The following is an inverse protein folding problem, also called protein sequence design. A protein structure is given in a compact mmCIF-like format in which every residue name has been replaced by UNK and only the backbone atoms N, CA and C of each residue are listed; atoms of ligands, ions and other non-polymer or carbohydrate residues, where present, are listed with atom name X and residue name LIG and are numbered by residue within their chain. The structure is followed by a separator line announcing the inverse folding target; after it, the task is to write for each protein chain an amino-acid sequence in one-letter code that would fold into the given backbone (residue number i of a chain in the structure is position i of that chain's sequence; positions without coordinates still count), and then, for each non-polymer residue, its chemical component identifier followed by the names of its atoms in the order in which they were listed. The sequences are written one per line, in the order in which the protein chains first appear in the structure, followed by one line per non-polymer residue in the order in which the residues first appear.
data_IF_559836037062
#
_entry.id   IF_559836037062
#
_cell.length_a   1.000
_cell.length_b   1.000
_cell.length_c   1.000
_cell.angle_alpha   90.00
_cell.angle_beta   90.00
_cell.angle_gamma   90.00
#
_symmetry.space_group_name_H-M   'P 1'
#
loop_
_entity.id
_entity.type
_entity.pdbx_description
1 polymer ?
#
# COMPACT_ATOMS: atom_id res chain seq x y z
N UNK A 1 -20.34 1.55 -0.36
CA UNK A 1 -21.60 1.88 -1.71
C UNK A 1 -21.05 1.56 -3.20
N UNK A 2 -21.63 0.75 -3.68
CA UNK A 2 -21.27 0.73 -5.24
C UNK A 2 -21.21 1.86 -6.16
N UNK A 3 -20.63 2.18 -6.49
CA UNK A 3 -20.40 3.34 -7.24
C UNK A 3 -21.50 2.84 -8.43
N UNK A 4 -22.71 3.43 -8.59
CA UNK A 4 -23.36 3.17 -10.28
C UNK A 4 -22.62 3.79 -11.29
N UNK A 5 -22.04 2.90 -11.71
CA UNK A 5 -21.49 3.82 -13.30
C UNK A 5 -22.79 3.61 -14.45
N UNK A 6 -23.02 5.26 -14.30
CA UNK A 6 -23.67 5.55 -15.48
C UNK A 6 -22.87 5.64 -16.80
N UNK A 7 -22.92 5.72 -18.40
CA UNK A 7 -22.70 5.70 -19.18
C UNK A 7 -24.15 7.05 -20.06
N UNK A 8 -23.66 8.41 -20.41
CA UNK A 8 -24.90 8.98 -20.73
C UNK A 8 -24.58 9.20 -22.19
N UNK A 9 -25.63 9.43 -23.20
CA UNK A 9 -25.32 9.74 -24.22
C UNK A 9 -26.83 10.85 -24.26
N UNK A 10 -25.79 12.12 -25.19
CA UNK A 10 -26.31 13.12 -25.40
C UNK A 10 -26.68 13.44 -26.63
N UNK A 11 -27.68 13.95 -27.62
CA UNK A 11 -27.19 14.60 -29.19
C UNK A 11 -27.43 16.40 -29.00
N UNK A 12 -27.56 16.83 -30.10
CA UNK A 12 -27.20 17.90 -30.02
C UNK A 12 -28.75 18.44 -30.32
N UNK A 13 -28.84 19.57 -30.05
CA UNK A 13 -30.26 20.08 -30.43
C UNK A 13 -30.95 20.38 -31.96
N UNK A 14 -31.85 20.22 -32.58
CA UNK A 14 -31.75 20.42 -33.77
C UNK A 14 -32.87 21.47 -33.76
N UNK A 15 -32.23 22.76 -34.18
CA UNK A 15 -33.47 23.59 -35.11
C UNK A 15 -34.43 23.32 -36.08
N UNK A 16 -35.48 23.17 -36.02
CA UNK A 16 -36.81 22.70 -36.73
C UNK A 16 -37.38 23.91 -37.21
N UNK A 17 -37.59 24.43 -38.18
CA UNK A 17 -38.79 25.66 -38.61
C UNK A 17 -39.92 25.06 -39.67
N UNK A 18 -40.87 25.00 -38.66
CA UNK A 18 -42.42 24.50 -39.65
C UNK A 18 -42.31 25.83 -40.15
N UNK A 19 -42.89 25.75 -41.84
CA UNK A 19 -43.49 26.64 -42.54
C UNK A 19 -45.13 26.71 -42.57
N UNK A 20 -45.74 26.99 -42.37
CA UNK A 20 -46.80 27.10 -42.30
C UNK A 20 -47.67 28.27 -43.50
N UNK A 21 -48.48 28.03 -44.37
CA UNK A 21 -49.24 28.93 -45.25
C UNK A 21 -50.12 29.94 -44.78
N UNK A 22 -49.88 31.04 -43.90
CA UNK A 22 -50.89 31.42 -43.12
C UNK A 22 -50.89 30.88 -41.26
N UNK A 23 -51.02 32.26 -40.70
CA UNK A 23 -51.27 31.82 -39.34
C UNK A 23 -52.17 30.68 -38.70
N UNK A 24 -51.54 30.03 -38.49
CA UNK A 24 -52.48 29.12 -37.90
C UNK A 24 -53.37 28.57 -36.51
N UNK A 25 -53.26 29.98 -35.81
CA UNK A 25 -53.76 30.68 -34.43
C UNK A 25 -55.06 31.23 -35.25
N UNK A 26 -54.92 32.25 -36.13
CA UNK A 26 -55.80 32.97 -36.38
C UNK A 26 -57.30 32.46 -37.16
N UNK A 27 -58.35 32.47 -36.04
CA UNK A 27 -59.81 32.02 -36.47
C UNK A 27 -60.03 32.29 -38.16
N UNK A 28 -60.75 31.18 -38.46
CA UNK A 28 -60.87 30.64 -39.86
C UNK A 28 -62.46 31.89 -39.90
N UNK A 29 -62.02 32.83 -41.03
CA UNK A 29 -63.47 33.98 -41.17
C UNK A 29 -64.57 33.01 -41.93
N UNK A 30 -66.00 32.46 -41.46
CA UNK A 30 -66.70 32.22 -41.68
C UNK A 30 -67.80 33.53 -42.58
N UNK A 31 -68.33 33.24 -43.91
CA UNK A 31 -68.88 34.75 -44.46
C UNK A 31 -70.69 33.81 -44.92
N UNK A 32 -71.31 34.70 -45.00
CA UNK A 32 -72.48 34.32 -45.17
C UNK A 32 -72.51 33.95 -46.97
N UNK A 33 -73.31 33.11 -47.11
CA UNK A 33 -73.54 32.59 -48.69
C UNK A 33 -74.36 32.14 -48.69
N UNK A 34 -75.33 32.25 -50.36
CA UNK A 34 -76.70 31.55 -50.43
C UNK A 34 -76.72 30.57 -50.06
N UNK A 35 -75.92 29.40 -50.03
CA UNK A 35 -76.28 28.28 -49.49
C UNK A 35 -75.59 27.68 -47.75
N UNK A 36 -75.69 28.64 -46.89
CA UNK A 36 -75.12 28.68 -45.38
C UNK A 36 -73.80 29.27 -45.38
N UNK A 37 -73.13 28.73 -44.57
CA UNK A 37 -71.68 29.72 -44.45
C UNK A 37 -70.41 28.77 -44.67
N UNK A 38 -69.86 29.76 -45.18
CA UNK A 38 -69.16 29.28 -46.04
C UNK A 38 -67.37 29.83 -46.05
N UNK A 39 -66.48 28.52 -46.01
CA UNK A 39 -65.23 28.79 -45.45
C UNK A 39 -64.12 30.03 -45.99
N UNK A 40 -63.92 31.72 -46.09
CA UNK A 40 -63.24 32.29 -46.67
C UNK A 40 -62.07 32.25 -47.22
N UNK A 41 -61.06 32.13 -48.34
CA UNK A 41 -59.94 31.69 -48.17
C UNK A 41 -59.17 32.97 -47.50
N UNK A 42 -58.15 31.78 -46.46
CA UNK A 42 -57.17 33.55 -45.59
C UNK A 42 -56.35 33.72 -46.90
N UNK A 43 -56.86 35.75 -46.15
CA UNK A 43 -56.56 36.40 -46.99
C UNK A 43 -55.13 36.81 -47.08
N UNK A 44 -54.28 36.34 -46.57
CA UNK A 44 -52.97 36.25 -45.77
C UNK A 44 -52.08 34.67 -46.58
N UNK A 45 -51.17 35.18 -47.42
CA UNK A 45 -50.20 34.09 -48.08
C UNK A 45 -48.93 33.95 -46.68
N UNK A 46 -48.99 34.48 -46.22
CA UNK A 46 -47.56 35.50 -45.51
C UNK A 46 -47.05 34.16 -44.50
N UNK A 47 -45.54 33.15 -45.29
CA UNK A 47 -45.33 32.26 -44.03
C UNK A 47 -44.60 32.41 -43.02
N UNK A 48 -45.73 31.57 -42.13
CA UNK A 48 -45.60 31.84 -40.89
C UNK A 48 -44.90 30.61 -40.20
N UNK A 49 -43.31 31.10 -39.78
CA UNK A 49 -42.34 30.23 -39.28
C UNK A 49 -41.99 30.28 -37.96
N UNK A 50 -42.48 28.89 -37.23
CA UNK A 50 -42.25 28.34 -35.88
C UNK A 50 -41.20 27.82 -35.48
N UNK A 51 -40.31 28.49 -34.86
CA UNK A 51 -38.81 27.92 -34.58
C UNK A 51 -39.21 26.34 -33.47
N UNK A 52 -39.22 25.12 -33.33
CA UNK A 52 -38.95 24.60 -32.49
C UNK A 52 -37.94 24.22 -31.58
N UNK A 53 -38.28 24.59 -30.38
CA UNK A 53 -36.47 24.35 -29.37
C UNK A 53 -36.72 23.29 -28.84
N UNK A 54 -35.81 22.44 -27.93
CA UNK A 54 -35.94 21.44 -27.21
C UNK A 54 -35.40 20.14 -27.58
N UNK A 55 -35.89 20.20 -29.28
CA UNK A 55 -36.08 18.83 -30.03
C UNK A 55 -35.12 18.28 -30.50
N UNK A 56 -34.40 17.06 -30.07
CA UNK A 56 -33.54 16.13 -31.47
C UNK A 56 -33.33 15.25 -31.60
N UNK A 57 -32.99 14.85 -32.52
CA UNK A 57 -33.76 14.17 -34.20
C UNK A 57 -33.93 12.38 -33.15
N UNK A 58 -34.59 11.75 -33.08
CA UNK A 58 -35.19 10.43 -32.59
C UNK A 58 -34.11 9.44 -32.90
N UNK A 59 -33.43 8.24 -31.69
CA UNK A 59 -32.72 7.83 -31.53
C UNK A 59 -32.39 6.64 -32.86
N UNK A 60 -31.30 6.43 -33.60
CA UNK A 60 -31.09 5.52 -34.56
C UNK A 60 -31.52 4.00 -34.31
N UNK A 61 -31.95 3.09 -35.34
CA UNK A 61 -31.56 1.72 -34.97
C UNK A 61 -29.92 1.14 -34.82
N UNK A 62 -29.20 2.25 -35.43
CA UNK A 62 -27.63 1.84 -35.16
C UNK A 62 -27.44 2.66 -33.87
N UNK A 63 -27.93 3.86 -34.14
CA UNK A 63 -27.19 4.28 -32.05
C UNK A 63 -27.16 3.92 -31.45
N UNK A 64 -28.78 3.33 -31.37
CA UNK A 64 -29.23 1.77 -29.96
C UNK A 64 -28.00 0.57 -30.09
N UNK A 65 -27.74 0.22 -31.31
CA UNK A 65 -27.37 -0.36 -31.25
C UNK A 65 -25.30 -0.56 -30.91
N UNK A 66 -25.21 0.53 -31.25
CA UNK A 66 -24.24 1.53 -30.62
C UNK A 66 -23.50 1.33 -29.55
N UNK A 67 -24.80 2.14 -29.16
CA UNK A 67 -24.78 2.16 -27.24
C UNK A 67 -24.83 0.56 -26.80
N UNK A 68 -25.63 -0.11 -27.26
CA UNK A 68 -25.47 -1.60 -26.36
C UNK A 68 -24.46 -2.28 -26.56
N UNK A 69 -23.88 -2.21 -27.61
CA UNK A 69 -22.37 -3.11 -28.05
C UNK A 69 -21.41 -2.21 -26.68
N UNK A 70 -21.07 -0.88 -26.93
CA UNK A 70 -20.63 -0.46 -25.81
C UNK A 70 -20.89 -0.75 -24.73
N UNK A 71 -22.16 -0.72 -23.83
CA UNK A 71 -22.41 -1.09 -22.90
C UNK A 71 -21.71 -2.51 -22.39
N UNK A 72 -22.41 -3.65 -23.53
CA UNK A 72 -22.12 -5.13 -23.16
C UNK A 72 -20.47 -4.78 -22.96
N UNK A 73 -19.07 -4.11 -24.05
CA UNK A 73 -17.89 -4.03 -23.99
C UNK A 73 -17.39 -3.50 -22.98
N UNK A 74 -18.08 -2.60 -22.42
CA UNK A 74 -17.54 -1.76 -20.74
C UNK A 74 -18.33 -3.12 -19.49
N UNK A 75 -19.01 -3.63 -19.56
CA UNK A 75 -19.30 -3.98 -18.62
C UNK A 75 -18.16 -5.87 -18.51
N UNK A 76 -18.28 -5.81 -19.89
CA UNK A 76 -17.14 -7.39 -19.82
C UNK A 76 -16.03 -7.27 -19.20
N UNK A 77 -15.42 -5.66 -19.90
CA UNK A 77 -13.64 -5.22 -19.26
C UNK A 77 -14.36 -4.97 -17.74
N UNK A 78 -15.27 -4.54 -17.04
CA UNK A 78 -15.05 -4.55 -16.16
C UNK A 78 -15.17 -6.24 -15.00
N UNK A 79 -15.97 -6.75 -15.80
CA UNK A 79 -16.00 -8.30 -15.03
C UNK A 79 -14.80 -8.45 -15.31
N UNK A 80 -14.20 -8.82 -16.24
CA UNK A 80 -12.77 -8.64 -16.45
C UNK A 80 -11.60 -8.42 -15.24
N UNK A 81 -11.80 -7.02 -15.05
CA UNK A 81 -10.80 -6.63 -14.04
C UNK A 81 -11.14 -6.97 -12.94
N UNK A 82 -12.18 -6.94 -12.82
CA UNK A 82 -12.87 -7.61 -11.22
C UNK A 82 -12.62 -8.99 -11.20
N UNK A 83 -12.18 -9.98 -11.87
CA UNK A 83 -12.26 -11.58 -11.88
C UNK A 83 -10.36 -11.70 -11.69
N UNK A 84 -9.60 -10.51 -12.51
CA UNK A 84 -8.34 -10.44 -12.40
C UNK A 84 -7.88 -10.00 -11.03
N UNK A 85 -8.55 -9.15 -10.42
CA UNK A 85 -8.37 -8.68 -8.89
C UNK A 85 -8.20 -10.03 -8.18
N UNK A 86 -9.55 -10.17 -8.48
CA UNK A 86 -9.81 -11.49 -7.09
C UNK A 86 -8.81 -12.75 -7.39
N UNK A 87 -8.44 -12.98 -8.33
CA UNK A 87 -7.18 -13.99 -8.91
C UNK A 87 -5.91 -13.51 -8.13
N UNK A 88 -5.96 -12.58 -8.65
CA UNK A 88 -4.67 -11.97 -8.01
C UNK A 88 -4.49 -12.05 -6.15
N UNK A 89 -5.37 -11.79 -5.91
CA UNK A 89 -5.85 -11.73 -4.33
C UNK A 89 -5.86 -13.13 -4.22
N UNK A 90 -6.38 -14.01 -4.50
CA UNK A 90 -6.31 -15.40 -4.26
C UNK A 90 -4.95 -15.79 -4.36
N UNK A 91 -4.10 -15.78 -4.97
CA UNK A 91 -2.55 -16.13 -5.62
C UNK A 91 -1.76 -15.73 -4.18
N UNK A 92 -1.83 -14.67 -4.28
CA UNK A 92 -1.11 -13.36 -3.13
C UNK A 92 -1.25 -14.03 -1.86
N UNK A 93 -2.63 -14.44 -1.59
CA UNK A 93 -3.05 -15.26 0.06
C UNK A 93 -2.02 -16.55 -0.29
N UNK A 94 -2.34 -17.19 -1.22
CA UNK A 94 -1.69 -19.16 -1.49
C UNK A 94 -0.01 -19.09 -1.18
N UNK A 95 0.34 -17.82 -1.87
CA UNK A 95 2.10 -17.46 -1.92
C UNK A 95 2.14 -17.65 -0.12
N UNK A 96 1.63 -16.40 0.69
CA UNK A 96 1.63 -16.16 1.54
C UNK A 96 1.43 -17.39 2.60
N UNK A 97 0.54 -18.41 2.46
CA UNK A 97 0.40 -19.21 3.52
C UNK A 97 1.69 -20.26 3.05
N UNK A 98 2.57 -20.45 1.86
CA UNK A 98 2.87 -21.36 1.58
C UNK A 98 4.70 -20.65 2.30
N UNK A 99 4.66 -19.45 2.02
CA UNK A 99 6.17 -19.01 3.02
C UNK A 99 5.87 -18.84 4.17
N UNK A 100 4.85 -18.82 4.61
CA UNK A 100 4.76 -18.69 6.31
C UNK A 100 4.47 -19.90 6.72
N UNK A 101 3.59 -20.99 6.22
CA UNK A 101 4.07 -22.57 6.46
C UNK A 101 5.88 -22.94 6.37
N UNK A 102 6.20 -22.90 5.08
CA UNK A 102 7.70 -22.97 5.30
C UNK A 102 8.55 -22.50 6.54
N UNK A 103 8.09 -21.17 6.22
CA UNK A 103 9.10 -20.62 7.77
C UNK A 103 8.75 -20.83 9.18
N UNK A 104 7.87 -21.08 9.53
CA UNK A 104 7.38 -21.45 11.08
C UNK A 104 7.80 -23.50 10.69
N UNK A 105 7.94 -24.00 9.66
CA UNK A 105 8.16 -25.61 9.57
C UNK A 105 9.64 -25.48 10.39
N UNK A 106 10.35 -24.61 9.96
CA UNK A 106 12.04 -24.58 10.28
C UNK A 106 12.43 -24.67 11.60
N UNK A 107 11.83 -23.20 12.39
CA UNK A 107 12.09 -23.67 13.83
C UNK A 107 11.31 -24.57 14.29
N UNK A 108 10.51 -25.24 13.69
CA UNK A 108 9.51 -26.10 14.74
C UNK A 108 10.36 -27.92 14.36
N UNK A 109 11.47 -27.65 13.13
CA UNK A 109 11.95 -29.05 13.32
C UNK A 109 13.07 -28.83 14.23
N UNK A 110 13.53 -27.56 14.32
CA UNK A 110 15.04 -27.48 15.17
C UNK A 110 14.44 -27.69 16.09
N UNK A 111 13.46 -27.45 17.46
CA UNK A 111 12.99 -27.82 18.21
C UNK A 111 12.60 -28.89 18.37
N UNK A 112 11.61 -29.61 17.16
CA UNK A 112 11.63 -31.20 17.42
C UNK A 112 12.58 -32.08 17.32
N UNK A 113 14.11 -31.69 16.75
CA UNK A 113 15.83 -32.06 16.83
C UNK A 113 15.88 -32.16 18.13
N UNK A 114 16.14 -31.75 18.65
CA UNK A 114 16.46 -30.85 19.49
C UNK A 114 16.00 -32.08 21.07
N UNK A 115 14.96 -31.79 20.82
CA UNK A 115 13.78 -32.50 21.69
C UNK A 115 14.48 -33.99 21.97
N UNK A 116 14.10 -34.56 20.50
CA UNK A 116 14.60 -35.82 20.60
C UNK A 116 16.08 -36.19 20.96
N UNK A 117 17.37 -35.22 20.88
CA UNK A 117 18.85 -35.02 20.89
C UNK A 117 18.54 -34.92 22.51
N UNK A 118 17.70 -34.45 23.63
CA UNK A 118 17.53 -34.18 24.54
C UNK A 118 17.05 -35.60 25.36
N UNK A 119 16.18 -36.01 24.98
CA UNK A 119 15.45 -37.15 25.27
C UNK A 119 16.45 -38.59 25.23
N UNK A 120 17.49 -38.51 24.15
CA UNK A 120 18.66 -39.60 24.05
C UNK A 120 19.65 -39.17 24.94
N UNK A 121 20.14 -37.75 25.50
CA UNK A 121 21.10 -37.31 26.12
C UNK A 121 20.93 -37.76 27.65
N UNK A 122 19.59 -37.36 28.00
CA UNK A 122 19.28 -38.25 29.14
C UNK A 122 19.41 -39.50 29.76
N UNK A 123 19.21 -40.58 28.73
CA UNK A 123 19.41 -42.02 28.64
C UNK A 123 20.90 -42.40 29.06
N UNK A 124 21.95 -41.31 28.38
CA UNK A 124 23.42 -41.62 28.37
C UNK A 124 24.17 -40.82 29.28
N UNK A 125 24.64 -40.97 30.66
CA UNK A 125 24.94 -40.58 31.80
C UNK A 125 26.74 -39.96 31.33
N UNK A 126 27.23 -38.40 31.14
CA UNK A 126 28.35 -38.14 31.13
C UNK A 126 28.73 -36.60 31.30
N UNK A 127 29.96 -36.61 31.70
CA UNK A 127 30.07 -35.02 31.99
C UNK A 127 29.99 -33.52 31.28
N UNK A 128 29.71 -34.29 29.83
CA UNK A 128 28.89 -33.18 29.11
C UNK A 128 27.89 -33.08 28.72
N UNK A 129 26.80 -33.49 29.14
CA UNK A 129 25.39 -33.83 29.31
C UNK A 129 24.74 -32.59 29.63
N UNK A 130 25.30 -31.92 30.33
CA UNK A 130 24.62 -30.49 31.40
C UNK A 130 25.05 -29.58 30.22
N UNK A 131 26.25 -29.29 29.56
CA UNK A 131 26.58 -28.10 28.54
C UNK A 131 25.74 -28.35 27.30
N UNK A 132 25.53 -29.53 27.11
CA UNK A 132 24.69 -29.88 25.78
C UNK A 132 23.16 -29.70 25.87
N UNK A 133 22.55 -29.73 27.04
CA UNK A 133 21.07 -29.34 27.29
C UNK A 133 21.43 -27.69 27.31
N UNK A 134 22.27 -27.31 28.06
CA UNK A 134 21.67 -25.73 28.24
C UNK A 134 21.87 -25.08 26.55
N UNK A 135 22.98 -25.31 25.82
CA UNK A 135 22.69 -25.34 24.64
C UNK A 135 21.88 -25.15 23.74
N UNK A 136 20.81 -26.74 23.96
CA UNK A 136 19.69 -27.14 23.09
C UNK A 136 18.68 -26.24 23.64
N UNK A 137 18.46 -26.08 24.87
CA UNK A 137 17.30 -25.12 25.26
C UNK A 137 17.66 -23.42 25.01
N UNK A 138 18.63 -22.97 24.91
CA UNK A 138 19.29 -21.85 24.21
C UNK A 138 18.41 -21.62 22.79
N UNK A 139 18.75 -22.47 22.15
CA UNK A 139 18.35 -22.67 20.78
C UNK A 139 17.49 -22.72 20.16
N UNK A 140 16.55 -23.95 20.89
CA UNK A 140 15.22 -23.88 21.09
C UNK A 140 14.50 -22.64 21.97
N UNK A 141 14.90 -22.04 22.36
CA UNK A 141 14.33 -20.09 22.82
C UNK A 141 14.39 -19.54 22.02
N UNK A 142 15.69 -19.13 21.27
CA UNK A 142 15.67 -19.02 20.20
C UNK A 142 14.95 -18.68 18.60
N UNK A 143 14.57 -20.60 18.50
CA UNK A 143 13.58 -20.78 17.57
C UNK A 143 12.44 -20.15 17.87
N UNK A 144 12.15 -20.23 19.14
CA UNK A 144 10.68 -19.98 19.43
C UNK A 144 10.37 -18.54 19.63
N UNK A 145 11.21 -17.74 20.08
CA UNK A 145 11.36 -16.43 19.98
C UNK A 145 11.16 -15.54 18.30
N UNK A 146 12.18 -16.28 17.56
CA UNK A 146 11.92 -16.35 15.85
C UNK A 146 10.32 -16.51 15.49
N UNK A 147 9.93 -17.25 15.79
CA UNK A 147 8.51 -17.58 15.62
C UNK A 147 7.75 -16.46 16.10
N UNK A 148 7.25 -16.19 17.23
CA UNK A 148 6.74 -14.74 17.92
C UNK A 148 6.73 -13.78 16.95
N UNK A 149 8.04 -13.21 16.37
CA UNK A 149 8.43 -11.85 15.79
C UNK A 149 8.06 -12.43 14.51
N UNK A 150 7.70 -14.06 14.03
CA UNK A 150 6.95 -13.71 12.31
C UNK A 150 5.46 -13.92 12.48
N UNK A 151 4.71 -14.39 13.50
CA UNK A 151 3.74 -14.30 13.81
C UNK A 151 3.04 -13.11 14.01
N UNK A 152 4.38 -12.46 14.62
CA UNK A 152 3.23 -10.74 14.96
C UNK A 152 3.58 -10.06 13.84
N UNK A 153 4.91 -10.21 12.74
CA UNK A 153 5.08 -9.67 11.41
C UNK A 153 4.02 -9.60 10.18
N UNK A 154 3.28 -11.13 10.22
CA UNK A 154 2.38 -11.43 9.75
C UNK A 154 0.79 -10.78 9.89
N UNK A 155 0.72 -11.22 11.40
CA UNK A 155 -0.43 -9.99 12.11
C UNK A 155 -0.51 -8.82 10.97
N UNK A 156 0.33 -8.04 12.06
CA UNK A 156 0.80 -6.71 11.17
C UNK A 156 0.85 -6.38 9.56
N UNK A 157 1.19 -7.15 8.57
CA UNK A 157 1.29 -7.35 7.46
C UNK A 157 -0.22 -7.07 7.21
N UNK A 158 -1.19 -8.20 7.93
CA UNK A 158 -2.47 -8.45 7.33
C UNK A 158 -3.55 -7.25 7.66
N UNK A 159 -3.39 -6.18 9.41
CA UNK A 159 -3.65 -5.08 9.77
C UNK A 159 -2.95 -4.11 8.56
N UNK A 160 -2.20 -3.89 7.64
CA UNK A 160 -1.39 -2.90 6.80
C UNK A 160 -2.62 -3.16 6.32
N UNK A 161 -2.36 -4.53 5.00
CA UNK A 161 -3.37 -4.53 3.59
C UNK A 161 -4.85 -4.21 3.90
N UNK A 162 -5.13 -4.78 5.17
CA UNK A 162 -6.83 -4.28 5.61
C UNK A 162 -6.69 -2.71 5.66
N UNK A 163 -5.95 -2.24 6.04
CA UNK A 163 -6.42 -0.43 5.99
C UNK A 163 -7.07 -0.19 7.56
N UNK A 164 -6.30 -1.31 8.10
CA UNK A 164 -7.24 -1.53 9.69
C UNK A 164 -5.88 -1.15 10.81
N UNK A 165 -4.10 -0.85 10.30
CA UNK A 165 -3.39 -0.61 10.98
C UNK A 165 -3.32 0.51 11.76
N UNK A 166 -3.74 0.59 13.17
CA UNK A 166 -3.61 1.76 13.99
C UNK A 166 -2.56 1.39 15.06
N UNK A 167 -2.49 2.96 15.20
CA UNK A 167 -1.56 3.81 16.10
C UNK A 167 -1.43 3.98 17.25
N UNK A 168 -0.59 4.54 18.41
CA UNK A 168 -0.88 4.85 19.55
C UNK A 168 -0.42 5.94 20.40
N UNK A 169 -0.16 6.91 19.42
CA UNK A 169 0.38 8.37 19.49
C UNK A 169 0.84 8.83 20.87
N UNK A 170 2.05 8.67 20.85
CA UNK A 170 1.94 9.65 22.52
C UNK A 170 3.26 10.75 22.39
N UNK A 171 3.40 11.69 23.03
CA UNK A 171 4.52 12.55 23.27
C UNK A 171 5.66 11.63 23.62
N UNK A 172 6.74 12.30 22.92
CA UNK A 172 8.07 10.86 22.34
C UNK A 172 9.08 11.88 22.35
N UNK A 173 9.89 11.99 23.45
CA UNK A 173 11.40 12.42 23.15
C UNK A 173 12.40 11.71 22.40
N UNK A 174 12.74 12.13 21.24
CA UNK A 174 13.67 11.18 20.04
C UNK A 174 14.96 10.59 21.51
N UNK A 175 15.80 11.63 21.94
CA UNK A 175 16.93 11.34 23.13
C UNK A 175 16.69 9.84 23.05
N UNK A 176 15.08 9.54 24.04
CA UNK A 176 14.57 8.38 25.06
C UNK A 176 14.87 7.19 24.00
N UNK A 177 13.92 7.43 22.68
CA UNK A 177 14.06 6.42 22.00
C UNK A 177 15.40 5.80 21.21
N UNK A 178 16.19 7.08 20.59
CA UNK A 178 17.74 7.10 20.23
C UNK A 178 18.74 5.62 21.48
N UNK A 179 18.37 6.45 23.04
CA UNK A 179 19.00 5.76 24.26
C UNK A 179 18.53 4.17 24.44
N UNK A 180 17.55 3.62 23.79
CA UNK A 180 16.94 2.47 23.99
C UNK A 180 17.41 1.52 23.10
N UNK A 181 17.12 2.41 21.82
CA UNK A 181 17.79 1.62 20.80
C UNK A 181 19.01 1.37 20.85
N UNK A 182 19.76 2.28 20.93
CA UNK A 182 21.47 1.92 21.32
C UNK A 182 21.56 0.97 22.60
N UNK A 183 20.51 0.69 22.97
CA UNK A 183 21.46 -0.42 24.34
C UNK A 183 21.23 -1.49 24.08
N UNK A 184 19.99 -1.82 22.93
CA UNK A 184 19.92 -2.90 22.40
C UNK A 184 20.53 -3.56 21.39
N UNK A 185 20.78 -2.50 20.47
CA UNK A 185 21.73 -2.69 19.27
C UNK A 185 23.39 -2.55 18.89
N UNK A 186 23.52 -2.01 20.39
CA UNK A 186 25.17 -1.45 20.38
C UNK A 186 25.97 -3.16 20.39
N UNK A 187 25.30 -4.31 21.34
CA UNK A 187 25.97 -5.11 21.75
C UNK A 187 26.23 -6.02 20.05
N UNK A 188 25.28 -5.97 19.24
CA UNK A 188 24.81 -6.52 18.34
C UNK A 188 25.61 -6.23 16.89
N UNK A 189 25.94 -4.81 17.17
CA UNK A 189 27.16 -3.92 16.04
C UNK A 189 28.48 -4.07 16.75
N UNK A 190 28.47 -4.32 18.46
CA UNK A 190 30.25 -4.66 19.00
C UNK A 190 30.50 -6.10 18.16
N UNK A 191 29.55 -7.14 18.61
CA UNK A 191 30.10 -8.72 18.00
C UNK A 191 30.40 -8.44 16.71
N UNK A 192 29.61 -7.89 15.86
CA UNK A 192 30.31 -7.94 14.10
C UNK A 192 31.32 -6.78 14.03
N UNK A 193 32.05 -5.87 15.04
CA UNK A 193 32.84 -4.81 15.00
C UNK A 193 32.50 -4.13 13.86
N UNK A 194 31.50 -3.57 14.01
CA UNK A 194 30.86 -2.67 13.05
C UNK A 194 30.84 -1.36 14.35
N UNK A 195 30.99 0.00 13.53
CA UNK A 195 30.96 1.12 14.55
C UNK A 195 29.52 1.78 13.99
N UNK A 196 28.70 1.80 15.42
CA UNK A 196 27.64 2.46 15.65
C UNK A 196 27.42 3.94 16.39
N UNK A 197 27.13 4.58 15.47
CA UNK A 197 26.91 6.08 15.95
C UNK A 197 25.55 6.48 16.08
N UNK A 198 24.89 7.90 17.10
CA UNK A 198 23.35 7.86 17.00
C UNK A 198 23.91 9.60 17.63
N UNK A 199 23.12 10.41 16.58
CA UNK A 199 23.20 11.56 16.40
C UNK A 199 21.58 12.43 16.47
N UNK A 200 21.55 12.68 17.42
CA UNK A 200 20.18 13.62 17.53
C UNK A 200 20.22 15.42 17.73
N UNK A 201 19.96 15.97 16.87
CA UNK A 201 19.55 17.39 17.43
C UNK A 201 18.92 17.40 18.80
N UNK A 202 19.17 18.19 20.07
CA UNK A 202 18.62 18.43 21.01
C UNK A 202 17.05 18.97 21.04
N UNK A 203 16.31 18.52 22.24
CA UNK A 203 15.27 19.03 22.22
C UNK A 203 13.90 18.30 21.32
N UNK A 204 14.40 17.72 19.92
CA UNK A 204 13.10 17.22 19.43
C UNK A 204 12.06 16.48 20.18
N UNK A 205 10.94 16.75 19.70
CA UNK A 205 9.66 16.09 20.22
C UNK A 205 8.94 15.87 18.79
N UNK A 206 8.01 13.90 19.26
CA UNK A 206 7.11 13.71 18.39
C UNK A 206 5.75 13.36 19.04
N UNK A 207 4.68 13.28 18.12
CA UNK A 207 3.69 12.66 18.67
C UNK A 207 3.79 11.04 18.22
N UNK A 208 3.74 10.74 18.76
CA UNK A 208 4.56 9.04 17.96
C UNK A 208 4.66 7.75 18.79
N UNK A 209 4.27 6.81 18.65
CA UNK A 209 3.71 5.77 19.05
C UNK A 209 5.29 4.49 19.62
N UNK A 210 6.07 4.85 20.72
CA UNK A 210 7.47 4.11 20.62
C UNK A 210 7.22 2.92 20.23
N UNK A 211 6.56 1.62 20.83
CA UNK A 211 6.53 0.23 20.80
C UNK A 211 6.76 0.56 19.41
N UNK A 212 5.92 1.24 18.26
CA UNK A 212 6.15 0.81 16.67
C UNK A 212 7.34 1.92 16.19
N UNK A 213 7.45 3.14 16.53
CA UNK A 213 8.62 3.42 15.90
C UNK A 213 10.12 2.55 16.26
N UNK A 214 10.53 2.18 17.84
CA UNK A 214 11.10 1.27 17.94
C UNK A 214 11.04 0.36 17.39
N UNK A 215 10.18 -0.50 16.61
CA UNK A 215 10.11 -1.22 15.88
C UNK A 215 10.91 -1.36 14.65
N UNK A 216 10.49 0.27 13.77
CA UNK A 216 11.27 0.39 12.78
C UNK A 216 12.43 0.80 12.79
N UNK A 217 12.92 1.66 13.62
CA UNK A 217 14.63 1.60 14.08
C UNK A 217 15.15 0.46 14.07
N UNK A 218 14.53 -0.51 15.07
CA UNK A 218 15.41 -1.56 15.19
C UNK A 218 15.48 -2.69 14.19
N UNK A 219 14.11 -2.41 13.34
CA UNK A 219 14.73 -2.84 11.89
C UNK A 219 15.74 -2.61 10.30
N UNK A 220 15.65 -0.99 10.45
CA UNK A 220 16.53 -0.67 9.86
C UNK A 220 17.65 -0.74 10.46
N UNK A 221 18.71 -0.52 11.88
CA UNK A 221 20.03 -0.70 11.99
C UNK A 221 20.05 -1.96 12.33
N UNK A 222 18.88 -2.73 12.19
CA UNK A 222 19.25 -4.58 12.48
C UNK A 222 19.55 -5.00 10.53
N UNK A 223 18.55 -4.43 9.89
CA UNK A 223 19.31 -4.39 8.27
C UNK A 223 20.52 -4.00 8.25
N UNK A 224 20.91 -2.91 8.87
CA UNK A 224 22.24 -2.02 8.77
C UNK A 224 23.28 -3.01 9.16
N UNK A 225 23.39 -3.26 10.31
CA UNK A 225 24.61 -3.91 11.19
C UNK A 225 24.15 -5.41 9.76
N UNK A 226 23.48 -5.73 9.75
CA UNK A 226 23.66 -7.50 8.82
C UNK A 226 24.21 -7.30 7.40
N UNK A 227 24.57 -5.95 6.42
CA UNK A 227 24.51 -6.05 5.86
C UNK A 227 25.84 -5.24 5.38
N UNK A 228 26.22 -4.54 6.83
CA UNK A 228 27.37 -3.75 6.74
C UNK A 228 28.65 -4.87 7.50
N UNK A 229 29.83 -4.69 6.77
CA UNK A 229 31.02 -6.12 6.60
C UNK A 229 31.78 -5.51 7.90
N UNK A 230 32.07 -6.10 8.69
CA UNK A 230 33.25 -5.96 9.77
C UNK A 230 33.91 -4.80 9.34
N UNK A 231 34.35 -3.38 10.66
CA UNK A 231 35.20 -2.25 10.33
C UNK A 231 34.23 -1.29 10.07
N UNK A 232 32.92 -1.78 9.09
CA UNK A 232 31.76 -0.70 8.52
C UNK A 232 31.80 0.13 9.61
N UNK A 233 30.96 1.36 8.82
CA UNK A 233 29.69 2.28 9.61
C UNK A 233 28.67 2.27 9.60
N UNK A 234 27.74 2.56 10.53
CA UNK A 234 26.08 2.68 10.60
C UNK A 234 26.30 3.93 11.53
N UNK A 235 25.47 4.99 10.69
CA UNK A 235 25.48 6.49 11.22
C UNK A 235 23.67 6.58 11.33
N UNK A 236 23.18 6.67 12.86
CA UNK A 236 21.78 7.05 12.90
C UNK A 236 21.38 8.26 13.01
N UNK A 237 20.82 9.35 12.59
CA UNK A 237 20.17 10.74 12.78
C UNK A 237 18.97 11.36 12.64
N UNK A 238 18.65 11.98 13.35
CA UNK A 238 17.38 12.68 14.14
C UNK A 238 17.65 14.27 13.56
N UNK A 239 16.81 14.67 12.64
CA UNK A 239 16.92 16.13 12.81
C UNK A 239 15.61 16.93 12.14
N UNK A 240 15.27 18.21 12.74
CA UNK A 240 13.84 18.94 12.17
C UNK A 240 14.09 19.34 10.80
N UNK A 241 13.15 19.24 10.27
CA UNK A 241 12.99 20.42 8.45
C UNK A 241 11.83 21.44 9.18
N UNK A 242 11.88 21.70 10.43
CA UNK A 242 10.46 22.73 10.30
C UNK A 242 9.16 22.37 10.63
N UNK A 243 8.68 21.20 9.71
CA UNK A 243 7.69 20.52 9.77
C UNK A 243 7.77 18.86 9.85
N UNK A 244 8.15 18.24 10.02
CA UNK A 244 8.64 17.07 10.60
C UNK A 244 9.95 16.62 11.04
N UNK A 245 9.86 15.43 12.13
CA UNK A 245 11.42 15.41 12.21
C UNK A 245 12.20 14.15 10.92
N UNK A 246 13.32 14.36 10.37
CA UNK A 246 13.63 13.50 9.70
C UNK A 246 14.89 12.67 10.69
N UNK A 247 14.31 11.16 10.14
CA UNK A 247 15.39 10.20 10.92
C UNK A 247 16.00 9.55 9.76
N UNK A 248 17.24 9.28 9.99
CA UNK A 248 18.10 8.64 9.02
C UNK A 248 18.95 7.26 9.41
N UNK A 249 18.74 6.59 8.92
CA UNK A 249 20.26 5.00 9.42
C UNK A 249 20.87 4.95 7.86
N UNK A 250 22.38 5.20 8.31
CA UNK A 250 22.62 5.28 7.15
C UNK A 250 24.02 3.92 7.22
N UNK A 251 24.50 2.92 6.56
CA UNK A 251 25.43 2.25 6.43
C UNK A 251 26.24 2.62 5.18
N UNK A 252 27.44 1.77 5.60
CA UNK A 252 29.01 1.49 4.46
C UNK A 252 29.09 0.36 3.89
N UNK A 253 27.76 -0.58 3.98
CA UNK A 253 27.93 -1.86 3.47
C UNK A 253 27.96 -1.97 2.26
N UNK A 254 26.85 -3.33 1.53
CA UNK A 254 27.69 -3.46 0.30
C UNK A 254 26.47 -2.71 -0.81
N UNK A 255 25.47 -1.84 -0.49
CA UNK A 255 24.47 -1.58 -1.03
C UNK A 255 23.57 -2.03 -1.80
N UNK A 256 22.83 -1.26 -2.24
CA UNK A 256 21.71 -2.15 -3.40
C UNK A 256 21.81 -2.08 -4.92
N UNK A 257 21.35 -2.71 -5.40
CA UNK A 257 21.45 -1.95 -6.71
C UNK A 257 20.30 -1.32 -7.49
N UNK A 258 20.78 -0.58 -8.70
CA UNK A 258 19.49 0.37 -8.57
C UNK A 258 17.75 -0.35 -9.09
N UNK A 259 18.18 -1.73 -9.78
CA UNK A 259 17.22 -2.66 -10.12
C UNK A 259 16.35 -2.96 -8.70
N UNK A 260 16.48 -2.93 -8.21
CA UNK A 260 16.22 -3.72 -6.55
C UNK A 260 15.60 -2.70 -6.12
N UNK A 261 15.89 -1.57 -5.77
CA UNK A 261 15.57 -0.08 -4.69
C UNK A 261 13.74 0.05 -4.72
N UNK A 262 13.43 0.04 -6.37
CA UNK A 262 11.88 0.07 -6.56
C UNK A 262 11.17 -1.44 -5.61
N UNK A 263 11.78 -2.25 -5.23
CA UNK A 263 10.78 -3.99 -5.16
C UNK A 263 11.52 -3.84 -3.35
N UNK A 264 12.45 -3.10 -2.74
CA UNK A 264 12.43 -3.52 -1.08
C UNK A 264 11.69 -3.21 -0.38
N UNK A 265 10.79 -2.59 -0.43
CA UNK A 265 9.83 -2.38 0.48
C UNK A 265 8.06 -3.31 -0.46
N UNK A 266 8.59 -4.11 -0.91
CA UNK A 266 7.20 -5.17 -1.19
C UNK A 266 7.71 -5.84 -0.39
N UNK A 267 6.27 -6.93 0.04
CA UNK A 267 6.38 -8.09 0.58
C UNK A 267 7.18 -9.40 0.08
N UNK A 268 7.53 -9.82 1.48
CA UNK A 268 8.83 -10.80 1.35
C UNK A 268 9.53 -11.05 0.43
N UNK A 269 9.85 -9.92 0.00
CA UNK A 269 11.47 -8.81 -1.09
C UNK A 269 12.66 -9.48 0.02
N UNK A 270 13.49 -10.11 -0.57
CA UNK A 270 14.79 -10.90 -0.37
C UNK A 270 15.91 -10.99 -1.21
N UNK A 271 17.24 -10.46 -1.01
CA UNK A 271 17.97 -10.37 -2.09
C UNK A 271 18.50 -11.96 -2.45
N UNK A 272 18.38 -12.24 -4.09
CA UNK A 272 18.77 -13.72 -4.32
C UNK A 272 19.66 -14.11 -3.82
N UNK A 273 21.02 -13.32 -3.04
CA UNK A 273 21.94 -13.93 -2.48
C UNK A 273 21.98 -14.74 -1.39
N UNK A 274 22.67 -15.95 -1.39
CA UNK A 274 23.00 -16.62 -0.19
C UNK A 274 22.19 -16.28 1.26
N UNK A 275 22.06 -17.75 1.99
CA UNK A 275 21.77 -17.04 3.13
C UNK A 275 20.94 -15.95 3.65
N UNK A 276 20.05 -15.94 3.15
CA UNK A 276 18.58 -14.28 3.34
C UNK A 276 18.15 -14.78 4.89
N UNK A 277 18.77 -15.00 5.67
CA UNK A 277 18.50 -14.62 7.05
C UNK A 277 17.32 -13.62 6.83
N UNK A 278 15.98 -13.80 7.25
CA UNK A 278 15.04 -12.89 7.12
C UNK A 278 13.44 -12.91 6.10
N UNK A 279 12.34 -12.09 6.73
CA UNK A 279 10.93 -12.70 6.29
C UNK A 279 10.93 -12.32 4.95
N UNK A 280 11.41 -10.71 4.52
CA UNK A 280 10.82 -10.03 4.11
C UNK A 280 10.29 -8.77 4.27
N UNK A 281 9.67 -8.94 5.33
CA UNK A 281 8.34 -8.58 5.73
C UNK A 281 8.82 -6.97 6.54
N UNK A 282 9.95 -6.71 7.19
CA UNK A 282 10.31 -5.80 7.94
C UNK A 282 10.13 -4.75 7.21
N UNK A 283 10.89 -4.19 6.13
CA UNK A 283 10.62 -3.34 5.40
C UNK A 283 9.20 -2.17 4.72
N UNK A 284 8.51 -3.57 4.76
CA UNK A 284 7.20 -3.25 4.04
C UNK A 284 6.25 -2.96 5.40
N UNK A 285 6.75 -3.65 6.48
CA UNK A 285 6.20 -3.27 7.73
C UNK A 285 6.27 -1.78 8.57
N UNK A 286 7.67 -1.37 8.29
CA UNK A 286 8.64 -0.35 8.47
C UNK A 286 7.36 0.83 7.67
N UNK A 287 7.28 0.67 6.37
CA UNK A 287 6.61 1.36 5.50
C UNK A 287 5.38 1.73 5.68
N UNK A 288 4.85 0.60 6.37
CA UNK A 288 3.38 0.75 6.56
C UNK A 288 2.73 1.54 8.60
N UNK A 289 3.84 1.08 9.25
CA UNK A 289 3.99 2.09 10.44
C UNK A 289 4.43 3.63 10.27
N UNK A 290 5.38 3.88 9.71
CA UNK A 290 5.44 4.79 9.14
C UNK A 290 4.45 6.06 8.39
N UNK A 291 3.85 5.33 7.37
CA UNK A 291 2.38 5.76 6.79
C UNK A 291 1.64 6.08 7.55
N UNK A 292 1.33 5.40 8.85
CA UNK A 292 -0.02 5.20 9.79
C UNK A 292 0.49 6.68 10.71
N UNK A 293 1.74 6.59 10.67
CA UNK A 293 2.09 8.23 11.45
C UNK A 293 2.05 9.24 10.87
N UNK A 294 1.40 9.39 9.65
CA UNK A 294 1.73 10.55 8.48
C UNK A 294 3.09 10.56 8.18
N UNK A 295 3.97 10.21 7.95
CA UNK A 295 5.06 10.20 7.35
C UNK A 295 5.31 9.51 5.79
N UNK A 296 6.74 8.89 5.34
CA UNK A 296 6.92 9.03 4.64
C UNK A 296 8.40 8.26 4.66
N UNK A 297 8.48 6.41 4.15
CA UNK A 297 9.74 5.81 4.39
C UNK A 297 10.51 5.91 2.86
N UNK A 298 12.02 6.45 3.25
CA UNK A 298 12.42 6.34 1.53
C UNK A 298 14.10 5.29 1.92
N UNK A 299 14.32 5.31 0.42
CA UNK A 299 15.77 4.48 0.45
C UNK A 299 16.78 5.57 -0.75
N UNK A 300 17.98 5.51 -0.17
CA UNK A 300 18.82 5.46 -1.02
C UNK A 300 20.01 4.65 -0.93
N UNK A 301 20.60 4.52 -2.34
CA UNK A 301 21.67 3.28 -1.99
C UNK A 301 22.32 3.45 -3.35
N UNK A 302 23.66 3.02 -3.08
CA UNK A 302 24.25 2.75 -4.52
C UNK A 302 25.24 1.67 -4.53
N UNK A 303 25.33 0.42 -4.98
CA UNK A 303 26.89 -0.42 -5.07
C UNK A 303 27.74 -0.28 -4.77
N UNK A 304 28.64 -1.08 -3.65
CA UNK A 304 29.84 -0.56 -3.07
C UNK A 304 29.56 0.63 -1.98
N UNK A 305 29.04 1.82 -2.37
CA UNK A 305 28.71 2.79 -1.07
C UNK A 305 27.94 2.69 0.24
N UNK A 306 26.87 1.78 0.30
CA UNK A 306 25.93 1.58 1.26
C UNK A 306 24.48 2.05 0.89
N UNK A 307 24.13 2.15 1.93
CA UNK A 307 22.45 2.32 1.54
C UNK A 307 22.33 3.75 2.88
N UNK A 308 21.52 4.50 2.91
CA UNK A 308 20.59 5.06 3.72
C UNK A 308 18.78 5.25 3.62
N UNK A 309 18.67 4.54 4.65
CA UNK A 309 17.10 4.35 4.58
C UNK A 309 16.48 6.06 5.45
N UNK A 310 15.57 6.81 5.08
CA UNK A 310 15.44 8.17 5.79
C UNK A 310 13.75 8.20 5.82
N UNK A 311 13.21 8.47 6.74
CA UNK A 311 12.11 8.43 7.29
C UNK A 311 11.28 9.73 8.15
N UNK A 312 10.28 10.11 7.71
CA UNK A 312 9.62 11.23 8.70
C UNK A 312 8.74 11.34 9.77
N UNK A 313 8.40 11.87 10.30
CA UNK A 313 7.27 11.70 11.34
C UNK A 313 6.82 13.40 11.81
N UNK A 314 5.48 13.55 11.95
CA UNK A 314 5.37 14.57 12.07
C UNK A 314 5.73 15.32 13.69
N UNK A 315 6.27 16.63 13.81
CA UNK A 315 6.80 17.48 14.62
C UNK A 315 5.81 17.91 15.29
N UNK A 316 6.04 17.42 17.02
CA UNK A 316 4.88 18.32 18.17
C UNK A 316 5.42 19.71 17.85
N UNK A 317 4.50 20.68 18.05
CA UNK A 317 4.80 22.06 17.67
C UNK A 317 5.23 22.64 19.28
#
# INVERSE_FOLDING_TARGET
KPVDNAVMWFRSEVKESIQWSGDPSKPLNLEPSASGLRLSPRTSFEIWKVEMEGISTPWSHGDLFAANDLRRSALENDLSRQVLREQAAVRARDELVAVVSHDLRNPMTIISMLCGMMQKAFISDGPHTSRRITSAIDTMQQASSRMNVLLEDLLDTSKIEAGRYTISPQPLDVSQIFEEALSLLAPLAMDKSVDLTFHAEPGLKINADPERLFQVLSNLIGNAIKFTPAQGKIGVAAMSNGQDIVFSVRDSGKGIPAEQLPHIFERYWTAKEGNAFGTGLGLYISQGIIKAHGGQLLAQSKPGEGSEFRFTVPQIA
#
